data_IF_700074061447
#
_entry.id   IF_700074061447
#
_cell.length_a   1.000
_cell.length_b   1.000
_cell.length_c   1.000
_cell.angle_alpha   90.00
_cell.angle_beta   90.00
_cell.angle_gamma   90.00
#
_symmetry.space_group_name_H-M   'P 1'
#
loop_
_entity.id
_entity.type
_entity.pdbx_description
1 polymer ?
#
# COMPACT_ATOMS: atom_id res chain seq x y z
N UNK A 1 -27.83 -1.11 -15.41
CA UNK A 1 -26.74 -1.18 -14.54
C UNK A 1 -26.06 -2.43 -14.20
N UNK A 2 -25.17 -3.23 -13.97
CA UNK A 2 -24.82 -4.55 -13.45
C UNK A 2 -24.83 -4.53 -12.09
N UNK A 3 -25.47 -5.79 -11.51
CA UNK A 3 -25.49 -5.98 -10.46
C UNK A 3 -24.51 -5.64 -9.57
N UNK A 4 -24.34 -5.11 -8.57
CA UNK A 4 -22.76 -5.00 -7.54
C UNK A 4 -22.34 -5.67 -7.24
N UNK A 5 -20.71 -5.60 -7.27
CA UNK A 5 -19.75 -7.06 -6.39
C UNK A 5 -19.80 -6.96 -5.40
N UNK A 6 -20.65 -8.09 -4.77
CA UNK A 6 -20.83 -8.83 -3.61
C UNK A 6 -19.03 -8.67 -3.07
N UNK A 7 -18.83 -8.55 -1.78
CA UNK A 7 -17.22 -8.15 -1.11
C UNK A 7 -17.53 -8.50 0.27
N UNK A 8 -16.63 -8.81 0.57
CA UNK A 8 -16.06 -9.33 2.07
C UNK A 8 -15.02 -8.23 2.50
N UNK A 9 -15.01 -7.82 3.73
CA UNK A 9 -13.65 -7.56 4.37
C UNK A 9 -13.66 -8.40 5.32
N UNK A 10 -12.40 -8.77 5.56
CA UNK A 10 -11.21 -9.50 6.32
C UNK A 10 -10.15 -8.83 6.97
N UNK A 11 -10.28 -8.72 8.18
CA UNK A 11 -10.16 -7.70 9.32
C UNK A 11 -10.60 -6.75 9.72
N UNK A 12 -11.07 -6.41 11.38
CA UNK A 12 -11.55 -5.48 11.40
C UNK A 12 -10.34 -4.26 12.27
N UNK A 13 -9.32 -4.00 11.54
CA UNK A 13 -8.31 -3.08 12.13
C UNK A 13 -8.78 -1.79 11.93
N UNK A 14 -8.16 -0.75 12.26
CA UNK A 14 -8.24 0.60 11.87
C UNK A 14 -8.81 1.05 10.59
N UNK A 15 -7.56 0.92 9.38
CA UNK A 15 -7.85 1.02 8.53
C UNK A 15 -9.31 0.30 7.83
N UNK A 16 -9.65 -0.70 8.38
CA UNK A 16 -11.19 -1.19 7.95
C UNK A 16 -12.13 -0.71 8.40
N UNK A 17 -11.86 0.30 9.70
CA UNK A 17 -12.96 0.85 10.33
C UNK A 17 -13.05 2.11 9.67
N UNK A 18 -11.95 2.83 9.58
CA UNK A 18 -11.69 4.88 9.31
C UNK A 18 -11.76 4.44 7.71
N UNK A 19 -11.48 3.73 6.97
CA UNK A 19 -11.25 3.71 4.81
C UNK A 19 -12.06 2.78 4.21
N UNK A 20 -11.99 1.54 4.46
CA UNK A 20 -12.42 0.48 3.76
C UNK A 20 -14.29 0.29 4.08
N UNK A 21 -14.76 0.32 5.23
CA UNK A 21 -15.87 0.10 5.57
C UNK A 21 -16.83 1.63 4.92
N UNK A 22 -16.38 2.56 5.42
CA UNK A 22 -17.00 4.02 4.81
C UNK A 22 -17.24 4.10 3.20
N UNK A 23 -16.15 3.85 2.31
CA UNK A 23 -15.84 3.76 1.28
C UNK A 23 -16.91 2.48 0.46
N UNK A 24 -16.72 1.40 1.11
CA UNK A 24 -17.50 0.34 0.42
C UNK A 24 -19.19 0.49 0.72
N UNK A 25 -19.83 1.37 1.95
CA UNK A 25 -20.63 1.75 2.15
C UNK A 25 -21.44 2.74 1.00
N UNK A 26 -20.50 3.31 0.77
CA UNK A 26 -21.04 4.83 -0.02
C UNK A 26 -20.61 4.12 -1.56
N UNK A 27 -20.24 2.79 -1.85
CA UNK A 27 -19.76 2.76 -3.43
C UNK A 27 -20.56 2.07 -3.71
N UNK A 28 -21.60 2.73 -5.32
CA UNK A 28 -22.09 2.05 -6.46
C UNK A 28 -21.66 0.44 -6.91
N UNK A 29 -20.15 0.14 -6.67
CA UNK A 29 -19.50 -1.03 -7.26
C UNK A 29 -19.58 -2.07 -6.36
N UNK A 30 -19.99 -2.05 -5.63
CA UNK A 30 -20.04 -2.80 -4.12
C UNK A 30 -21.53 -3.05 -3.49
N UNK A 31 -21.10 -4.38 -2.82
CA UNK A 31 -22.44 -4.65 -1.70
C UNK A 31 -21.97 -5.40 -1.04
N UNK A 32 -21.61 -4.83 0.32
CA UNK A 32 -20.27 -5.51 1.97
C UNK A 32 -21.55 -6.58 2.00
N UNK A 33 -21.12 -7.58 1.74
CA UNK A 33 -22.20 -9.13 2.24
C UNK A 33 -21.33 -9.62 3.43
N UNK A 34 -20.04 -9.41 3.78
CA UNK A 34 -19.59 -10.62 5.12
C UNK A 34 -18.78 -9.45 5.82
N UNK A 35 -18.15 -9.67 7.06
CA UNK A 35 -16.88 -9.05 7.42
C UNK A 35 -16.09 -10.60 7.99
N UNK A 36 -14.90 -10.75 8.37
CA UNK A 36 -14.09 -11.46 9.06
C UNK A 36 -13.23 -10.80 9.43
N UNK A 37 -13.52 -11.35 11.13
CA UNK A 37 -12.26 -11.33 11.92
C UNK A 37 -11.54 -12.47 12.68
N UNK A 38 -10.41 -11.85 13.19
CA UNK A 38 -10.17 -13.31 14.19
C UNK A 38 -10.81 -13.44 15.37
N UNK A 39 -11.43 -12.89 15.97
CA UNK A 39 -12.53 -12.57 16.86
C UNK A 39 -13.85 -12.22 16.66
N UNK A 40 -15.20 -12.91 16.51
CA UNK A 40 -16.09 -12.22 16.45
C UNK A 40 -16.17 -11.21 17.21
N UNK A 41 -16.14 -10.79 18.44
CA UNK A 41 -16.23 -9.46 19.42
C UNK A 41 -15.57 -8.29 18.26
N UNK A 42 -14.30 -8.50 17.71
CA UNK A 42 -14.00 -7.23 16.62
C UNK A 42 -14.47 -7.04 15.50
N UNK A 43 -15.04 -8.31 15.27
CA UNK A 43 -16.07 -8.59 13.70
C UNK A 43 -17.47 -7.56 13.68
N UNK A 44 -18.15 -7.34 15.52
CA UNK A 44 -19.02 -6.79 15.93
C UNK A 44 -18.93 -5.35 16.13
N UNK A 45 -17.00 -5.01 16.59
CA UNK A 45 -16.86 -3.76 16.87
C UNK A 45 -16.40 -2.78 15.65
N UNK A 46 -16.47 -3.12 14.52
CA UNK A 46 -16.17 -2.72 13.15
C UNK A 46 -17.40 -1.83 12.59
N UNK A 47 -18.77 -2.91 12.63
CA UNK A 47 -20.08 -2.50 12.91
C UNK A 47 -20.80 -1.54 13.91
N UNK A 48 -20.68 -1.64 15.13
CA UNK A 48 -21.03 -1.19 15.89
C UNK A 48 -21.57 0.36 16.05
N UNK A 49 -20.93 0.78 15.36
CA UNK A 49 -21.38 2.55 15.06
C UNK A 49 -21.94 3.14 13.66
N UNK A 50 -22.22 1.49 12.43
CA UNK A 50 -22.91 1.93 11.31
C UNK A 50 -23.59 1.67 11.25
N UNK A 51 -24.24 2.86 10.06
CA UNK A 51 -26.34 3.11 10.09
C UNK A 51 -27.02 1.64 9.66
N UNK A 52 -27.97 1.15 10.23
CA UNK A 52 -28.72 0.09 10.09
C UNK A 52 -28.22 -0.38 9.00
N UNK A 53 -29.17 0.65 7.68
CA UNK A 53 -29.18 -0.15 6.46
C UNK A 53 -27.64 -0.59 5.61
N UNK A 54 -26.71 -0.17 6.04
CA UNK A 54 -25.58 -0.79 5.92
C UNK A 54 -24.87 -1.58 6.53
N UNK A 55 -25.60 -2.11 7.29
CA UNK A 55 -24.77 -3.17 7.67
C UNK A 55 -26.09 -4.45 8.09
N UNK A 56 -27.31 -4.53 7.69
CA UNK A 56 -28.55 -5.29 8.00
C UNK A 56 -28.20 -6.29 7.53
N UNK A 57 -27.48 -6.50 6.25
CA UNK A 57 -27.07 -8.05 5.87
C UNK A 57 -25.94 -8.31 5.38
N UNK A 58 -24.97 -7.99 6.80
CA UNK A 58 -23.58 -7.84 6.44
C UNK A 58 -23.32 -8.94 7.54
N UNK A 59 -23.10 -10.32 6.96
CA UNK A 59 -23.06 -11.13 7.99
C UNK A 59 -21.21 -11.63 8.39
N UNK A 60 -21.14 -11.99 10.16
CA UNK A 60 -20.46 -11.85 10.74
C UNK A 60 -19.82 -13.27 10.83
N UNK A 61 -18.33 -13.63 10.72
CA UNK A 61 -17.30 -14.62 10.35
C UNK A 61 -16.55 -14.12 11.32
N UNK A 62 -16.08 -15.28 11.85
CA UNK A 62 -14.65 -15.59 12.81
C UNK A 62 -13.52 -16.22 13.15
N UNK A 63 -12.59 -16.58 13.43
CA UNK A 63 -11.77 -17.71 13.62
C UNK A 63 -12.51 -18.05 14.82
N UNK A 64 -12.92 -17.51 15.70
CA UNK A 64 -13.64 -18.03 17.35
C UNK A 64 -15.04 -18.25 17.39
N UNK A 65 -16.00 -18.27 16.35
CA UNK A 65 -16.94 -19.01 15.36
C UNK A 65 -17.24 -20.28 15.36
N UNK A 66 -18.29 -20.78 15.50
CA UNK A 66 -18.81 -22.13 15.36
C UNK A 66 -18.60 -22.59 13.90
N UNK A 67 -18.60 -23.69 13.82
CA UNK A 67 -18.63 -24.18 12.50
C UNK A 67 -19.41 -23.51 11.54
N UNK A 68 -19.18 -23.46 9.98
CA UNK A 68 -20.10 -22.55 9.17
C UNK A 68 -20.16 -21.36 9.55
N UNK A 69 -18.92 -20.74 10.45
CA UNK A 69 -19.04 -18.92 10.84
C UNK A 69 -17.52 -18.88 10.40
N UNK A 70 -16.62 -19.56 9.76
CA UNK A 70 -15.21 -19.47 9.79
C UNK A 70 -14.72 -18.78 8.72
N UNK A 71 -13.40 -18.52 8.45
CA UNK A 71 -12.88 -17.96 6.93
C UNK A 71 -13.44 -18.56 5.81
N UNK A 72 -13.29 -20.37 6.57
CA UNK A 72 -13.40 -21.40 4.73
C UNK A 72 -14.75 -21.20 4.61
N UNK A 73 -15.56 -20.88 5.18
CA UNK A 73 -17.62 -21.00 5.25
C UNK A 73 -17.89 -19.57 4.26
N UNK A 74 -17.16 -18.18 4.50
CA UNK A 74 -17.13 -17.08 3.66
C UNK A 74 -16.57 -17.10 2.31
N UNK A 75 -15.16 -17.91 2.23
CA UNK A 75 -14.54 -17.85 0.74
C UNK A 75 -15.55 -18.96 0.18
N UNK A 76 -16.29 -19.64 0.88
CA UNK A 76 -17.46 -20.97 0.08
C UNK A 76 -18.82 -20.02 -0.48
N UNK A 77 -18.79 -18.65 -0.29
CA UNK A 77 -20.45 -17.81 -0.37
C UNK A 77 -20.13 -17.76 -2.09
N UNK A 78 -21.13 -17.79 -2.68
CA UNK A 78 -21.48 -17.72 -4.47
C UNK A 78 -21.76 -15.96 -4.48
N UNK A 79 -22.10 -15.41 -3.28
CA UNK A 79 -22.56 -14.36 -3.24
C UNK A 79 -21.61 -13.09 -3.05
N UNK A 80 -20.49 -13.76 -2.37
CA UNK A 80 -19.01 -13.07 -2.35
C UNK A 80 -18.25 -13.03 -3.60
N UNK A 81 -18.05 -11.91 -4.36
CA UNK A 81 -17.26 -12.27 -5.62
C UNK A 81 -15.59 -11.66 -5.22
N UNK A 82 -15.52 -10.96 -4.40
CA UNK A 82 -14.17 -10.39 -3.80
C UNK A 82 -13.73 -10.00 -2.47
N UNK A 83 -12.93 -10.18 -1.90
CA UNK A 83 -12.42 -9.34 -0.77
C UNK A 83 -11.52 -8.40 -0.67
N UNK A 84 -11.82 -7.31 0.28
CA UNK A 84 -10.76 -6.80 0.44
C UNK A 84 -10.43 -6.88 1.79
N UNK A 85 -8.54 -7.18 1.85
CA UNK A 85 -8.04 -8.04 3.08
C UNK A 85 -6.95 -6.84 3.82
N UNK A 86 -7.40 -6.42 5.06
CA UNK A 86 -6.74 -5.45 5.83
C UNK A 86 -6.51 -5.96 6.92
N UNK A 87 -5.30 -6.73 6.97
CA UNK A 87 -4.47 -7.83 8.08
C UNK A 87 -3.16 -7.17 8.55
N UNK A 88 -2.68 -7.47 9.94
CA UNK A 88 -1.15 -7.29 10.15
C UNK A 88 -0.32 -7.93 8.72
N UNK A 89 1.23 -7.25 8.51
CA UNK A 89 1.53 -7.49 7.41
C UNK A 89 1.88 -8.93 7.32
N UNK A 90 2.40 -9.85 8.51
CA UNK A 90 2.91 -10.81 8.32
C UNK A 90 1.85 -11.76 8.58
N UNK A 91 0.13 -11.42 8.35
CA UNK A 91 -0.73 -12.24 8.43
C UNK A 91 -1.64 -12.39 7.00
N UNK A 92 -1.57 -11.23 6.21
CA UNK A 92 -1.62 -11.06 4.65
C UNK A 92 -1.65 -12.09 3.87
N UNK A 93 -0.56 -12.77 3.68
CA UNK A 93 -0.26 -13.37 2.80
C UNK A 93 -0.91 -14.92 2.59
N UNK A 94 -0.97 -15.66 3.98
CA UNK A 94 -1.76 -16.84 3.97
C UNK A 94 -3.76 -16.27 3.69
N UNK A 95 -4.19 -14.99 3.85
CA UNK A 95 -5.33 -14.68 3.96
C UNK A 95 -5.13 -14.44 1.83
N UNK A 96 -4.79 -14.07 1.61
CA UNK A 96 -4.40 -13.49 0.09
C UNK A 96 -4.74 -14.98 -0.94
N UNK A 97 -3.55 -16.21 -0.23
CA UNK A 97 -3.39 -17.02 -0.82
C UNK A 97 -4.71 -17.87 -1.05
N UNK A 98 -5.14 -18.00 0.37
CA UNK A 98 -6.62 -18.69 0.57
C UNK A 98 -7.87 -18.39 -0.42
N UNK A 99 -7.94 -16.92 -0.30
CA UNK A 99 -8.80 -15.92 -0.73
C UNK A 99 -8.69 -16.10 -2.49
N UNK A 100 -7.39 -16.13 -3.15
CA UNK A 100 -7.22 -16.41 -4.08
C UNK A 100 -7.39 -17.81 -5.22
N UNK A 101 -7.24 -19.16 -3.98
CA UNK A 101 -7.28 -20.13 -3.99
C UNK A 101 -9.13 -20.71 -4.43
N UNK A 102 -9.96 -19.98 -3.89
CA UNK A 102 -11.79 -19.78 -3.69
C UNK A 102 -11.66 -19.11 -4.58
N UNK A 103 -10.81 -18.63 -5.72
CA UNK A 103 -11.47 -17.70 -7.08
C UNK A 103 -12.12 -16.84 -6.97
N UNK A 104 -11.64 -15.73 -5.26
CA UNK A 104 -12.08 -14.61 -5.23
C UNK A 104 -11.13 -13.97 -6.02
N UNK A 105 -11.32 -12.60 -6.32
CA UNK A 105 -11.15 -11.23 -6.69
C UNK A 105 -10.34 -10.59 -5.36
N UNK A 106 -9.08 -10.09 -5.48
CA UNK A 106 -8.58 -9.98 -3.79
C UNK A 106 -8.10 -8.66 -4.03
N UNK A 107 -8.34 -7.23 -2.98
CA UNK A 107 -8.08 -6.20 -3.02
C UNK A 107 -7.03 -6.08 -1.61
N UNK A 108 -5.54 -6.37 -1.57
CA UNK A 108 -4.88 -6.48 -0.21
C UNK A 108 -3.64 -5.45 0.42
N UNK A 109 -3.85 -4.89 1.16
CA UNK A 109 -3.28 -3.80 1.85
C UNK A 109 -1.83 -3.57 1.78
N UNK A 110 -1.14 -3.10 1.79
CA UNK A 110 0.00 -3.17 1.09
C UNK A 110 1.29 -2.91 2.55
N UNK A 111 2.38 -3.53 2.51
CA UNK A 111 2.93 -4.27 1.76
C UNK A 111 2.15 -5.38 1.18
N UNK A 112 2.43 -5.30 -0.30
CA UNK A 112 2.57 -7.22 -0.65
C UNK A 112 2.91 -8.49 0.41
N UNK A 113 3.66 -8.11 1.23
CA UNK A 113 4.39 -9.35 2.26
C UNK A 113 5.21 -8.34 2.93
N UNK A 114 5.90 -9.22 3.84
CA UNK A 114 6.86 -9.13 5.19
C UNK A 114 8.28 -8.75 4.36
N UNK A 115 8.51 -9.39 3.09
CA UNK A 115 9.52 -10.38 2.82
C UNK A 115 9.66 -10.50 1.29
N UNK A 116 10.70 -10.28 0.50
CA UNK A 116 10.37 -10.50 -0.74
C UNK A 116 10.44 -12.05 -1.24
N UNK A 117 10.92 -12.79 -0.45
CA UNK A 117 10.80 -14.31 -0.49
C UNK A 117 9.38 -14.67 -0.64
N UNK A 118 8.60 -14.47 0.26
CA UNK A 118 7.24 -14.67 0.76
C UNK A 118 6.35 -13.86 -0.35
N UNK A 119 6.91 -12.54 -0.72
CA UNK A 119 6.03 -11.75 -2.08
C UNK A 119 6.12 -12.46 -3.29
N UNK A 120 7.45 -13.19 -3.33
CA UNK A 120 7.79 -14.28 -5.24
C UNK A 120 6.78 -15.45 -4.85
N UNK A 121 6.74 -16.00 -3.76
CA UNK A 121 6.22 -17.02 -3.87
C UNK A 121 4.71 -17.18 -3.60
N UNK A 122 4.17 -15.89 -3.35
CA UNK A 122 2.46 -15.72 -3.32
C UNK A 122 2.05 -15.18 -4.40
N UNK A 123 3.05 -14.41 -5.38
CA UNK A 123 2.99 -14.07 -6.84
C UNK A 123 2.83 -15.08 -7.94
N UNK A 124 4.14 -16.20 -7.50
CA UNK A 124 4.10 -17.25 -8.67
C UNK A 124 2.73 -18.26 -8.34
N UNK A 125 2.36 -18.33 -7.07
CA UNK A 125 1.26 -19.16 -6.40
C UNK A 125 -0.03 -18.65 -7.53
N UNK A 126 0.06 -17.48 -7.11
CA UNK A 126 -0.94 -16.49 -8.40
C UNK A 126 -1.19 -16.70 -9.56
N UNK A 127 0.03 -16.67 -10.29
CA UNK A 127 0.16 -17.06 -11.53
C UNK A 127 0.36 -18.26 -12.22
N UNK A 128 -0.14 -19.18 -11.23
CA UNK A 128 -0.33 -20.34 -11.49
C UNK A 128 -1.89 -20.81 -11.18
N UNK A 129 -2.56 -20.10 -10.80
CA UNK A 129 -4.13 -20.59 -10.26
C UNK A 129 -5.19 -20.65 -11.83
N UNK A 130 -5.91 -21.73 -12.15
CA UNK A 130 -7.01 -21.90 -12.71
C UNK A 130 -7.69 -21.25 -13.11
N UNK A 131 -8.20 -20.46 -12.06
CA UNK A 131 -9.48 -19.81 -11.84
C UNK A 131 -9.17 -17.95 -12.39
N UNK A 132 -8.66 -18.45 -12.51
CA UNK A 132 -7.69 -16.47 -12.98
C UNK A 132 -8.46 -15.36 -12.15
N UNK A 133 -8.61 -14.99 -10.96
CA UNK A 133 -8.88 -14.39 -9.99
C UNK A 133 -8.14 -12.76 -10.71
N UNK A 134 -8.49 -11.75 -10.08
CA UNK A 134 -7.42 -10.40 -10.03
C UNK A 134 -7.34 -10.51 -8.88
N UNK A 135 -5.94 -10.18 -8.52
CA UNK A 135 -5.57 -9.83 -7.49
C UNK A 135 -4.88 -7.85 -7.62
N UNK A 136 -4.95 -7.40 -6.63
CA UNK A 136 -4.60 -6.09 -6.38
C UNK A 136 -3.98 -5.74 -5.32
N UNK A 137 -3.38 -4.86 -5.05
CA UNK A 137 -2.30 -4.21 -3.66
C UNK A 137 -2.58 -3.09 -3.81
N UNK A 138 -3.52 -2.79 -2.78
CA UNK A 138 -3.74 -1.33 -2.04
C UNK A 138 -2.56 -0.47 -1.79
N UNK A 139 -1.92 0.14 -3.06
CA UNK A 139 -0.93 1.19 -2.41
C UNK A 139 -1.45 2.63 -2.73
N UNK A 140 -2.04 3.16 -2.01
CA UNK A 140 -2.91 4.12 -2.57
C UNK A 140 -2.02 5.70 -2.34
N UNK A 141 -0.50 5.32 -2.23
CA UNK A 141 -0.17 6.94 -2.96
C UNK A 141 -0.13 6.96 -4.71
N UNK A 142 -0.24 6.03 -4.89
CA UNK A 142 -0.50 5.42 -6.63
C UNK A 142 -1.58 6.05 -6.96
N UNK A 143 -1.92 6.73 -6.49
CA UNK A 143 -3.73 7.25 -6.73
C UNK A 143 -4.11 8.72 -6.01
N UNK A 144 -3.03 9.05 -5.38
CA UNK A 144 -3.08 10.83 -5.17
C UNK A 144 -2.81 11.64 -6.06
N UNK A 145 -3.44 12.83 -6.47
CA UNK A 145 -3.19 13.61 -7.74
C UNK A 145 -2.11 14.10 -7.78
N UNK A 146 -1.20 14.52 -6.42
CA UNK A 146 -0.19 14.87 -6.25
C UNK A 146 1.08 14.16 -6.61
N UNK A 147 0.92 12.59 -6.87
CA UNK A 147 2.09 12.31 -7.27
C UNK A 147 1.83 11.93 -9.06
N UNK A 148 0.93 12.16 -9.33
CA UNK A 148 0.30 11.87 -10.82
C UNK A 148 0.75 13.25 -11.28
N UNK A 149 0.57 14.53 -10.71
CA UNK A 149 0.85 15.83 -11.49
C UNK A 149 2.54 16.02 -10.98
N UNK A 150 3.22 15.24 -10.05
CA UNK A 150 4.44 15.30 -10.53
C UNK A 150 5.18 14.41 -11.03
N UNK A 151 4.92 13.63 -11.62
CA UNK A 151 4.79 12.68 -12.80
C UNK A 151 4.96 13.03 -13.97
N UNK A 152 3.61 13.72 -14.25
CA UNK A 152 3.26 14.44 -15.21
C UNK A 152 3.85 15.67 -15.82
N UNK A 153 4.90 16.71 -14.74
CA UNK A 153 5.58 17.75 -14.97
C UNK A 153 6.67 17.57 -15.10
N UNK A 154 7.61 16.37 -14.45
CA UNK A 154 9.07 15.61 -15.04
C UNK A 154 9.05 15.18 -16.19
N UNK A 155 7.76 13.97 -16.31
CA UNK A 155 8.16 13.79 -17.85
C UNK A 155 8.03 15.09 -19.20
N UNK A 156 7.20 16.16 -18.71
CA UNK A 156 7.49 17.64 -19.50
C UNK A 156 8.61 18.15 -20.05
N UNK A 157 9.55 18.05 -18.10
CA UNK A 157 11.08 18.67 -18.17
C UNK A 157 12.14 17.88 -19.01
N UNK A 158 11.74 16.40 -19.40
CA UNK A 158 12.67 15.51 -20.23
C UNK A 158 13.25 14.96 -18.61
N UNK A 159 14.17 14.04 -19.14
CA UNK A 159 15.22 12.85 -18.44
C UNK A 159 15.74 13.64 -16.99
N UNK A 160 15.24 12.58 -15.87
CA UNK A 160 15.66 12.93 -14.55
C UNK A 160 17.73 12.96 -14.40
N UNK A 161 17.86 13.95 -13.69
CA UNK A 161 20.03 13.65 -13.72
C UNK A 161 19.92 13.74 -12.16
N UNK A 162 18.86 14.34 -11.26
CA UNK A 162 19.51 13.85 -9.88
C UNK A 162 17.82 14.29 -9.11
N UNK A 163 17.78 13.49 -8.21
CA UNK A 163 16.39 13.76 -7.11
C UNK A 163 16.79 13.38 -5.74
N UNK A 164 15.94 14.71 -4.67
CA UNK A 164 16.06 13.77 -3.61
C UNK A 164 14.15 13.48 -2.79
N UNK A 165 14.14 12.82 -2.26
CA UNK A 165 12.83 12.06 -1.22
C UNK A 165 13.27 12.42 0.06
N UNK A 166 12.41 12.89 0.67
CA UNK A 166 12.35 12.87 2.59
C UNK A 166 11.17 13.03 2.84
N UNK A 167 10.67 11.74 3.66
CA UNK A 167 9.63 11.63 4.66
C UNK A 167 9.71 11.44 5.79
N UNK A 168 9.64 12.12 6.64
CA UNK A 168 9.84 12.28 8.24
C UNK A 168 8.99 12.76 8.70
N UNK A 169 8.68 11.94 9.92
CA UNK A 169 7.56 12.62 10.71
C UNK A 169 8.43 11.71 12.31
N UNK A 170 7.31 11.81 12.75
CA UNK A 170 7.44 11.05 14.30
C UNK A 170 6.13 10.29 15.05
N UNK A 171 6.02 9.20 14.88
CA UNK A 171 5.12 8.17 15.23
C UNK A 171 5.20 8.27 17.00
N UNK A 172 4.43 9.10 17.49
CA UNK A 172 4.50 8.84 18.95
C UNK A 172 3.70 7.96 19.37
N UNK A 173 4.30 7.37 21.17
CA UNK A 173 3.92 6.12 21.36
C UNK A 173 2.13 6.25 21.57
N UNK A 174 1.70 7.48 21.93
CA UNK A 174 0.93 7.43 21.61
C UNK A 174 -0.08 7.48 20.03
N UNK A 175 0.32 6.89 19.24
CA UNK A 175 -0.58 6.59 18.10
C UNK A 175 -1.21 5.69 18.33
N UNK A 176 -2.51 5.53 17.57
CA UNK A 176 -3.23 4.57 17.37
C UNK A 176 -2.44 3.10 16.75
N UNK A 177 -1.66 4.03 15.40
CA UNK A 177 -1.13 3.14 14.65
C UNK A 177 0.40 2.04 15.61
N UNK A 178 0.94 2.99 16.32
CA UNK A 178 1.86 2.52 17.41
C UNK A 178 1.22 1.18 18.68
N UNK A 179 0.24 2.01 18.84
CA UNK A 179 -0.63 0.94 20.01
C UNK A 179 -0.84 -0.30 19.02
N UNK A 180 -0.65 -0.79 18.27
CA UNK A 180 -1.24 -2.12 17.62
C UNK A 180 0.53 -2.66 17.72
N UNK A 181 -0.33 -4.27 18.43
CA UNK A 181 0.63 -5.20 18.70
C UNK A 181 1.96 -5.41 17.53
N UNK A 182 1.24 -5.50 16.79
CA UNK A 182 2.47 -5.89 15.22
C UNK A 182 3.37 -5.12 14.56
N UNK A 183 2.97 -3.63 15.43
CA UNK A 183 3.68 -2.69 14.94
C UNK A 183 4.91 -2.56 16.08
N UNK A 184 4.09 -2.86 17.34
CA UNK A 184 4.97 -2.50 18.85
C UNK A 184 6.36 -3.49 18.66
N UNK A 185 6.05 -4.71 18.01
CA UNK A 185 7.23 -6.07 18.00
C UNK A 185 6.70 -6.63 16.37
N UNK A 186 6.98 -5.93 15.51
CA UNK A 186 7.08 -6.42 14.12
C UNK A 186 8.27 -7.71 14.17
N UNK A 187 7.75 -8.97 13.38
CA UNK A 187 8.14 -9.93 12.78
C UNK A 187 8.62 -10.39 11.16
N UNK A 188 8.60 -9.19 11.05
CA UNK A 188 9.41 -8.08 9.78
C UNK A 188 10.38 -7.12 9.60
N UNK A 189 11.32 -7.31 9.14
CA UNK A 189 12.32 -5.94 8.12
C UNK A 189 11.71 -4.92 8.54
N UNK A 190 12.57 -3.72 8.81
CA UNK A 190 12.44 -2.42 8.80
C UNK A 190 11.62 -1.41 9.39
N UNK A 191 10.33 -2.79 10.52
CA UNK A 191 9.43 -1.75 11.59
C UNK A 191 8.67 -0.93 10.52
N UNK A 192 8.39 0.62 11.48
CA UNK A 192 7.76 1.45 10.49
C UNK A 192 7.99 2.26 9.28
N UNK A 193 9.77 1.97 8.83
CA UNK A 193 10.28 2.33 7.82
C UNK A 193 9.36 1.39 6.97
N UNK A 194 9.65 0.18 6.82
CA UNK A 194 8.49 -0.81 5.77
C UNK A 194 7.78 -0.26 5.92
N UNK A 195 6.51 -0.34 6.83
CA UNK A 195 4.82 -0.14 7.01
C UNK A 195 4.72 1.70 6.45
N UNK A 196 5.17 2.41 6.56
CA UNK A 196 5.07 3.32 6.07
C UNK A 196 5.87 4.07 5.12
N UNK A 197 7.26 4.20 4.87
CA UNK A 197 7.79 4.36 4.21
C UNK A 197 7.93 3.89 2.49
N UNK A 198 7.68 2.52 2.86
CA UNK A 198 7.03 1.57 1.31
C UNK A 198 5.91 2.69 0.02
N UNK A 199 5.43 3.73 1.12
CA UNK A 199 4.39 4.42 0.20
C UNK A 199 5.17 5.32 -0.85
N UNK A 200 6.23 6.13 -0.22
CA UNK A 200 7.29 7.18 -0.36
C UNK A 200 8.19 6.50 -2.01
N UNK A 201 8.40 5.05 -1.52
CA UNK A 201 9.15 4.66 -2.29
C UNK A 201 7.84 3.93 -3.74
N UNK A 202 6.86 3.62 -3.40
CA UNK A 202 5.53 3.45 -4.48
C UNK A 202 5.15 5.30 -5.46
N UNK A 203 5.44 5.96 -4.52
CA UNK A 203 5.32 7.24 -4.60
C UNK A 203 6.38 7.92 -6.12
N UNK A 204 7.74 7.44 -5.41
CA UNK A 204 8.67 7.87 -6.18
C UNK A 204 8.72 7.22 -7.55
N UNK A 205 8.96 5.48 -7.34
CA UNK A 205 8.26 4.72 -8.54
C UNK A 205 7.77 5.41 -9.54
N UNK A 206 6.29 5.70 -9.18
CA UNK A 206 5.55 6.11 -9.88
C UNK A 206 5.89 7.56 -10.85
N UNK A 207 6.65 8.23 -9.81
CA UNK A 207 7.35 9.34 -10.93
C UNK A 207 8.39 8.80 -11.84
N UNK A 208 9.08 8.69 -11.29
CA UNK A 208 9.89 8.21 -11.87
C UNK A 208 9.86 6.84 -13.29
N UNK A 209 8.94 6.12 -13.07
CA UNK A 209 7.97 5.42 -14.10
C UNK A 209 9.58 3.78 -14.57
N UNK A 210 8.69 3.31 -15.29
CA UNK A 210 9.68 2.07 -16.14
C UNK A 210 10.89 2.23 -16.70
N UNK A 211 10.82 3.38 -16.95
CA UNK A 211 12.08 3.69 -18.58
C UNK A 211 13.32 3.94 -17.40
N UNK A 212 12.97 4.81 -16.03
CA UNK A 212 14.17 5.38 -15.30
C UNK A 212 13.82 4.58 -13.81
N UNK A 213 13.71 3.38 -13.81
CA UNK A 213 13.99 2.70 -12.82
C UNK A 213 14.84 2.62 -11.98
N UNK A 214 14.61 2.31 -10.68
CA UNK A 214 15.97 2.54 -9.62
C UNK A 214 16.29 1.08 -9.96
N UNK A 215 17.87 1.16 -10.01
CA UNK A 215 18.77 -0.06 -10.54
C UNK A 215 19.95 -0.72 -9.18
N UNK A 216 20.10 0.42 -8.32
CA UNK A 216 20.83 -0.06 -7.29
C UNK A 216 20.53 1.02 -5.68
N UNK A 217 20.58 0.80 -4.99
CA UNK A 217 20.66 1.33 -3.52
C UNK A 217 21.68 0.96 -2.47
N UNK A 218 22.04 2.18 -1.66
CA UNK A 218 22.74 1.83 -0.71
C UNK A 218 22.71 3.01 0.43
N UNK A 219 22.29 2.02 1.88
CA UNK A 219 21.76 2.46 2.61
C UNK A 219 22.24 2.31 4.03
N UNK A 220 21.87 3.27 5.18
CA UNK A 220 22.13 3.22 6.23
C UNK A 220 20.96 3.36 7.42
N UNK A 221 20.66 2.63 8.23
CA UNK A 221 19.92 2.68 9.03
C UNK A 221 19.89 2.67 10.45
N UNK A 222 18.98 3.31 11.31
CA UNK A 222 19.24 3.85 12.32
C UNK A 222 17.85 3.80 13.06
N UNK A 223 18.11 3.68 14.67
CA UNK A 223 17.07 4.06 15.73
C UNK A 223 17.42 5.06 16.30
N UNK A 224 16.47 6.27 16.19
CA UNK A 224 16.18 7.59 17.00
C UNK A 224 15.22 7.52 18.06
N UNK A 225 14.44 6.59 18.18
CA UNK A 225 13.37 6.29 19.12
C UNK A 225 13.41 4.70 19.87
N UNK A 226 13.51 4.56 21.00
CA UNK A 226 13.39 2.84 21.49
C UNK A 226 12.38 2.92 21.17
N UNK A 227 11.13 2.99 21.51
CA UNK A 227 9.75 2.81 21.48
C UNK A 227 9.74 2.34 19.54
N UNK A 228 10.04 2.56 18.89
CA UNK A 228 10.12 2.41 17.53
C UNK A 228 11.24 1.28 16.78
N UNK A 229 11.65 0.00 17.74
CA UNK A 229 12.81 -0.77 17.61
C UNK A 229 11.62 -1.64 16.57
N UNK A 230 12.38 -2.43 15.57
CA UNK A 230 14.12 -2.53 15.32
C UNK A 230 14.77 -0.62 14.72
N UNK A 231 13.75 -0.05 14.14
CA UNK A 231 14.25 0.48 13.39
C UNK A 231 13.41 1.85 12.54
N UNK A 232 13.89 3.21 12.97
CA UNK A 232 13.01 4.26 12.78
C UNK A 232 13.13 5.06 11.33
N UNK A 233 14.41 4.84 11.03
CA UNK A 233 15.21 5.83 9.91
C UNK A 233 16.16 4.46 9.11
N UNK A 234 15.88 5.08 7.78
CA UNK A 234 16.68 4.69 6.72
C UNK A 234 16.87 5.84 5.74
N UNK A 235 18.16 6.18 5.66
CA UNK A 235 18.52 6.97 4.57
C UNK A 235 19.64 6.27 3.79
N UNK A 236 19.32 6.49 1.89
CA UNK A 236 20.22 6.23 1.14
C UNK A 236 20.28 6.69 -0.16
N UNK A 237 21.45 6.61 -0.81
CA UNK A 237 21.41 6.86 -1.93
C UNK A 237 21.24 5.64 -3.10
N UNK A 238 20.59 6.08 -4.21
CA UNK A 238 20.32 5.52 -5.19
C UNK A 238 20.69 5.89 -6.34
N UNK A 239 20.68 4.98 -7.53
CA UNK A 239 21.26 5.18 -9.06
C UNK A 239 19.73 4.71 -9.50
N UNK A 240 19.55 4.87 -10.39
CA UNK A 240 18.88 4.47 -11.54
C UNK A 240 19.16 3.87 -13.21
N UNK A 241 18.17 3.21 -13.67
CA UNK A 241 18.87 2.85 -15.20
C UNK A 241 19.13 4.04 -15.64
N UNK A 242 18.68 4.86 -16.28
CA UNK A 242 19.48 5.92 -17.05
C UNK A 242 20.61 6.63 -16.63
N UNK A 243 21.23 6.36 -15.41
CA UNK A 243 22.27 7.00 -14.73
C UNK A 243 21.80 8.30 -13.61
N UNK A 244 20.48 8.61 -13.21
CA UNK A 244 20.62 9.61 -12.32
C UNK A 244 20.89 9.00 -11.17
N UNK A 245 21.26 9.90 -9.95
CA UNK A 245 21.65 9.91 -8.87
C UNK A 245 20.48 10.34 -7.59
N UNK A 246 19.88 9.92 -7.10
CA UNK A 246 19.30 10.12 -5.61
C UNK A 246 19.16 9.59 -4.46
N UNK A 247 18.84 10.71 -3.76
CA UNK A 247 18.97 10.68 -2.08
C UNK A 247 17.35 10.55 -1.69
N UNK A 248 16.95 9.39 -0.89
CA UNK A 248 15.76 9.08 -0.10
C UNK A 248 16.61 8.62 1.48
N UNK A 249 15.52 9.87 2.10
CA UNK A 249 15.24 9.57 3.43
C UNK A 249 14.20 9.71 3.99
N UNK A 250 13.87 8.31 4.84
CA UNK A 250 12.72 7.95 5.48
C UNK A 250 12.65 7.58 6.96
N UNK A 251 11.99 8.44 7.66
CA UNK A 251 12.26 8.49 9.06
C UNK A 251 10.58 8.60 9.67
N UNK A 252 10.38 8.25 10.48
CA UNK A 252 9.33 7.72 11.80
C UNK A 252 9.65 8.37 12.85
N UNK A 253 10.91 8.22 13.69
CA UNK A 253 11.25 8.77 15.04
C UNK A 253 11.84 10.25 14.69
N UNK A 254 11.77 10.84 13.78
CA UNK A 254 12.42 12.21 13.40
C UNK A 254 11.35 13.50 13.77
N UNK A 255 11.66 14.27 14.68
CA UNK A 255 11.05 15.52 15.47
C UNK A 255 10.74 16.73 14.44
N UNK A 256 10.67 15.94 12.58
CA UNK A 256 10.30 16.72 12.09
C UNK A 256 8.96 16.60 11.33
N UNK A 257 7.92 17.65 10.50
CA UNK A 257 7.20 17.05 9.51
C UNK A 257 7.42 17.42 8.02
N UNK A 258 7.68 16.38 7.71
CA UNK A 258 8.49 17.02 6.14
C UNK A 258 8.04 15.26 5.07
N UNK A 259 7.21 16.10 3.81
CA UNK A 259 7.44 15.08 2.53
C UNK A 259 7.80 15.76 1.41
N UNK A 260 8.82 15.82 1.08
CA UNK A 260 9.53 16.43 -0.21
C UNK A 260 9.99 15.48 -1.22
N UNK A 261 9.45 16.07 -2.52
CA UNK A 261 10.10 14.98 -3.94
C UNK A 261 10.90 16.16 -4.51
N UNK A 262 11.78 16.00 -4.71
CA UNK A 262 12.26 17.38 -5.44
C UNK A 262 13.21 16.89 -6.66
N UNK A 263 13.20 17.24 -8.24
CA UNK A 263 13.61 16.21 -9.33
C UNK A 263 13.83 17.31 -10.04
N UNK A 264 15.21 17.16 -10.53
CA UNK A 264 16.16 18.15 -10.97
C UNK A 264 16.62 17.34 -12.59
N UNK A 265 15.33 17.51 -13.28
CA UNK A 265 15.36 17.17 -14.99
C UNK A 265 16.01 18.20 -15.97
N UNK A 266 15.75 17.60 -17.17
CA UNK A 266 16.68 18.09 -17.99
C UNK A 266 16.33 19.79 -18.47
N UNK A 267 15.05 20.00 -18.34
CA UNK A 267 14.95 21.76 -18.52
C UNK A 267 14.30 22.54 -17.21
N UNK A 268 14.13 21.99 -16.14
CA UNK A 268 14.12 22.73 -14.72
C UNK A 268 13.85 21.57 -13.84
N UNK A 269 13.20 21.60 -12.76
CA UNK A 269 13.33 21.36 -11.57
C UNK A 269 11.74 21.49 -11.15
N UNK A 270 11.52 20.21 -10.62
CA UNK A 270 9.90 20.19 -10.13
C UNK A 270 10.10 19.42 -8.87
N UNK A 271 9.56 20.47 -7.52
CA UNK A 271 9.09 20.32 -6.21
C UNK A 271 7.69 19.85 -5.98
N UNK A 272 7.92 18.71 -5.41
CA UNK A 272 6.52 18.80 -4.22
C UNK A 272 7.14 18.62 -2.92
N UNK A 273 6.28 19.68 -2.12
CA UNK A 273 6.52 20.17 -0.23
C UNK A 273 4.86 19.64 -0.28
N UNK A 274 4.75 18.71 0.46
CA UNK A 274 3.84 18.44 1.05
C UNK A 274 2.00 18.09 -0.15
N UNK A 275 1.74 19.30 -0.28
CA UNK A 275 0.86 19.31 -1.43
C UNK A 275 0.82 20.24 -2.58
N UNK A 276 1.75 21.07 -2.59
CA UNK A 276 2.29 22.11 -3.66
C UNK A 276 3.24 21.71 -4.42
N UNK A 277 2.86 21.62 -5.57
CA UNK A 277 4.15 21.17 -6.72
C UNK A 277 4.42 22.48 -7.24
N UNK A 278 6.11 22.60 -7.30
CA UNK A 278 6.13 24.01 -8.25
C UNK A 278 7.29 23.20 -9.40
N UNK A 279 7.78 24.59 -9.97
CA UNK A 279 8.02 24.01 -11.97
C UNK A 279 8.96 25.12 -11.91
N UNK A 280 10.15 24.46 -12.13
CA UNK A 280 11.20 26.01 -12.42
C UNK A 280 10.50 26.69 -13.75
N UNK A 281 10.61 28.12 -13.65
CA UNK A 281 9.70 28.91 -14.59
C UNK A 281 8.81 29.81 -13.86
N UNK A 282 8.46 29.25 -12.25
CA UNK A 282 7.53 29.97 -11.62
C UNK A 282 5.82 29.28 -11.46
N UNK A 283 5.76 28.45 -12.42
CA UNK A 283 4.42 27.51 -12.35
C UNK A 283 4.62 27.18 -10.80
N UNK A 284 3.45 27.03 -9.92
CA UNK A 284 2.91 26.58 -8.99
C UNK A 284 1.61 25.66 -8.68
N UNK A 285 1.63 24.58 -8.22
CA UNK A 285 -0.01 24.20 -8.57
C UNK A 285 0.15 23.38 -6.94
N UNK A 286 -1.05 24.02 -6.30
CA UNK A 286 -2.16 23.16 -5.09
C UNK A 286 -2.39 22.58 -5.67
N UNK A 287 -2.42 21.00 -5.10
CA UNK A 287 -3.30 19.81 -5.23
C UNK A 287 -3.99 19.95 -4.23
N UNK A 288 -5.37 20.15 -4.37
CA UNK A 288 -6.38 19.60 -3.45
C UNK A 288 -6.55 18.59 -2.79
N UNK A 289 -6.56 18.84 -1.45
CA UNK A 289 -6.76 17.34 -0.54
C UNK A 289 -7.96 16.26 -1.23
N UNK A 290 -7.94 15.60 -1.54
CA UNK A 290 -8.69 14.78 -1.89
C UNK A 290 -8.84 13.58 -1.05
N UNK A 291 -8.17 13.71 0.43
CA UNK A 291 -8.56 12.74 1.18
C UNK A 291 -6.86 11.17 1.12
N UNK A 292 -6.45 10.64 1.80
CA UNK A 292 -6.03 9.40 1.75
C UNK A 292 -5.64 8.55 0.08
N UNK A 293 -6.60 8.41 -0.88
CA UNK A 293 -6.70 7.97 -1.64
C UNK A 293 -7.14 6.90 -2.10
N UNK A 294 -7.87 5.88 -0.49
CA UNK A 294 -8.34 4.95 -0.89
C UNK A 294 -9.44 4.73 -1.83
N UNK A 295 -10.48 5.87 -1.36
CA UNK A 295 -11.66 5.68 -2.40
C UNK A 295 -11.22 5.21 -4.09
N UNK A 296 -10.32 5.97 -4.41
CA UNK A 296 -9.89 5.70 -5.89
C UNK A 296 -9.10 4.20 -6.21
N UNK A 297 -8.75 3.31 -4.98
CA UNK A 297 -7.72 2.52 -5.42
C UNK A 297 -8.98 1.01 -5.24
N UNK A 298 -9.75 1.73 -4.18
CA UNK A 298 -10.88 0.62 -4.60
C UNK A 298 -11.76 0.92 -5.41
N UNK A 299 -12.25 2.05 -6.18
CA UNK A 299 -12.94 2.22 -7.54
C UNK A 299 -12.35 1.50 -8.79
N UNK A 300 -11.21 1.44 -8.23
CA UNK A 300 -10.33 1.05 -9.73
C UNK A 300 -10.29 -0.83 -9.66
N UNK A 301 -10.16 -1.17 -8.23
CA UNK A 301 -10.38 -2.66 -8.14
C UNK A 301 -11.95 -2.95 -8.45
N UNK A 302 -12.77 -2.11 -8.77
CA UNK A 302 -14.31 -2.75 -8.67
C UNK A 302 -14.44 -2.62 -10.04
N UNK A 303 -13.44 -1.28 -10.85
CA UNK A 303 -14.23 -1.54 -11.92
C UNK A 303 -13.23 -2.51 -12.79
N UNK A 304 -11.92 -2.81 -12.25
CA UNK A 304 -11.18 -3.66 -12.81
C UNK A 304 -12.35 -5.14 -12.86
N UNK A 305 -12.35 -5.37 -11.83
CA UNK A 305 -13.25 -6.61 -11.89
C UNK A 305 -14.31 -6.72 -12.80
N UNK A 306 -14.86 -5.20 -13.21
CA UNK A 306 -16.42 -5.48 -14.81
C UNK A 306 -15.46 -5.29 -15.69
N UNK A 307 -13.95 -4.73 -16.16
CA UNK A 307 -13.79 -4.71 -17.28
C UNK A 307 -12.60 -6.43 -17.00
N UNK A 308 -12.84 -7.26 -16.24
CA UNK A 308 -11.61 -8.52 -16.06
C UNK A 308 -10.26 -8.08 -16.40
N UNK A 309 -9.69 -6.79 -16.41
CA UNK A 309 -8.61 -6.08 -16.69
C UNK A 309 -8.17 -5.84 -15.38
N UNK A 310 -7.06 -5.89 -14.65
CA UNK A 310 -6.56 -5.20 -13.49
C UNK A 310 -6.44 -3.91 -13.76
N UNK A 311 -6.50 -3.16 -13.36
CA UNK A 311 -5.26 -1.63 -13.32
C UNK A 311 -4.45 -1.52 -13.51
N UNK A 312 -2.96 -1.10 -13.41
CA UNK A 312 -1.87 -0.81 -13.67
C UNK A 312 -1.15 -0.35 -12.46
N UNK A 313 -1.52 0.23 -11.89
CA UNK A 313 -0.93 1.16 -10.55
C UNK A 313 -1.54 -0.42 -9.01
N UNK A 314 -2.61 -1.10 -9.02
CA UNK A 314 -2.47 -2.17 -8.54
C UNK A 314 -2.20 -3.39 -8.42
N UNK A 315 -1.49 -3.71 -9.52
CA UNK A 315 -0.86 -4.72 -9.88
C UNK A 315 0.40 -5.13 -8.96
N UNK A 316 0.50 -6.82 -8.36
CA UNK A 316 1.09 -7.11 -7.24
C UNK A 316 2.55 -7.29 -8.08
N UNK A 317 2.67 -7.20 -8.84
CA UNK A 317 4.21 -6.98 -9.45
C UNK A 317 4.76 -5.25 -8.89
N UNK A 318 3.87 -4.15 -9.07
CA UNK A 318 4.13 -3.18 -8.66
C UNK A 318 4.39 -3.06 -7.44
N UNK A 319 4.01 -3.87 -6.49
CA UNK A 319 4.00 -3.86 -5.19
C UNK A 319 5.01 -4.64 -4.47
N UNK A 320 5.89 -5.43 -5.28
CA UNK A 320 7.09 -6.45 -5.15
C UNK A 320 7.97 -5.39 -5.42
N UNK A 321 7.80 -4.98 -6.11
CA UNK A 321 8.98 -4.04 -7.25
C UNK A 321 9.11 -2.73 -5.84
N UNK A 322 8.21 -2.81 -4.48
CA UNK A 322 8.45 -1.67 -3.58
C UNK A 322 9.05 -2.11 -2.94
N UNK A 323 8.19 -3.35 -2.22
CA UNK A 323 9.60 -4.32 -1.47
C UNK A 323 10.62 -4.62 -1.69
N UNK A 324 11.41 -4.56 -2.82
CA UNK A 324 12.48 -5.30 -3.49
C UNK A 324 13.30 -3.77 -3.00
N UNK A 325 12.68 -2.93 -3.14
CA UNK A 325 13.35 -1.40 -2.74
C UNK A 325 14.02 -1.63 -1.56
N UNK A 326 12.50 -1.75 -0.71
CA UNK A 326 13.04 -1.56 0.80
C UNK A 326 13.94 -2.12 1.09
N UNK A 327 13.83 -3.76 0.57
CA UNK A 327 14.34 -4.84 1.04
C UNK A 327 16.26 -4.53 0.68
N UNK A 328 16.36 -4.17 -0.10
CA UNK A 328 17.21 -3.22 -0.95
C UNK A 328 18.17 -2.83 0.23
N UNK A 329 17.11 -1.87 0.38
CA UNK A 329 17.95 -0.82 1.49
C UNK A 329 18.37 -1.30 3.03
N UNK A 330 17.18 -2.28 3.30
CA UNK A 330 17.41 -3.04 4.80
C UNK A 330 19.09 -4.30 4.59
N UNK A 331 19.02 -4.34 3.65
CA UNK A 331 20.49 -5.67 3.65
C UNK A 331 21.45 -4.72 2.94
N UNK A 332 21.32 -3.21 2.81
CA UNK A 332 22.95 -2.59 2.41
C UNK A 332 23.91 -2.89 2.97
N UNK A 333 23.34 -2.46 4.55
CA UNK A 333 24.91 -2.04 5.49
C UNK A 333 25.99 -1.17 4.77
N UNK A 334 25.50 -0.14 3.71
CA UNK A 334 26.28 1.01 3.17
C UNK A 334 27.21 0.24 1.92
N UNK A 335 26.85 -1.00 1.78
CA UNK A 335 26.95 -1.53 0.79
C UNK A 335 26.63 -1.30 -0.57
N UNK A 336 26.85 -1.38 -1.55
CA UNK A 336 26.04 -1.44 -2.90
C UNK A 336 25.34 -2.84 -3.24
N UNK A 337 23.56 -2.74 -3.40
CA UNK A 337 22.74 -3.48 -3.73
C UNK A 337 22.40 -3.47 -5.08
N UNK A 338 22.17 -4.30 -5.78
CA UNK A 338 21.34 -3.98 -6.91
C UNK A 338 20.14 -4.39 -6.77
N UNK A 339 19.11 -4.03 -7.70
CA UNK A 339 17.65 -3.96 -7.96
C UNK A 339 17.30 -4.71 -9.11
N UNK A 340 16.43 -5.72 -9.15
CA UNK A 340 16.01 -6.42 -10.32
C UNK A 340 14.25 -5.68 -10.53
N UNK A 341 13.62 -4.53 -10.37
CA UNK A 341 12.52 -4.33 -10.38
C UNK A 341 11.91 -4.79 -11.45
N UNK A 342 10.97 -5.84 -11.50
CA UNK A 342 10.27 -6.90 -12.81
C UNK A 342 9.25 -5.88 -13.66
#
# INVERSE_FOLDING_TARGET
MSTPIGVAIIGSGIFAKEEHLPILSASPLFTLKAIYSRSLKSAETLISGSKEDVVKNVELYSEDSESGRQFQDLLAREDVQAVIIALPIPAQPSYIRASLQAGKHVLSEKPIAGDLSTARALLSEYQSLATKPLWGVAENWRFLAKFSRVAEEVRKLGAVKAFRVSVRTLIGEGSKYHQTEWRRKPTYKGGFVLDGGIHAIAGLRLILGKEDAMAAVSAMMGLQREHLAPVDTVDAVVKTKTGANGVVSLSYGAAVNETVFEFSCERGVVKLDRDTVTVSGGESFEVPYEGRGVNYEVAAFGESILKGQLEERLRPEEAMADLEVMEGMFVSEGGKVLLDLQ
#
